data_IF_005733557247
#
_entry.id   IF_005733557247
#
_cell.length_a   1.000
_cell.length_b   1.000
_cell.length_c   1.000
_cell.angle_alpha   90.00
_cell.angle_beta   90.00
_cell.angle_gamma   90.00
#
_symmetry.space_group_name_H-M   'P 1'
#
loop_
_entity.id
_entity.type
_entity.pdbx_description
1 polymer ?
#
# COMPACT_ATOMS: atom_id res chain seq x y z
N UNK A 1 -9.73 0.48 10.76
CA UNK A 1 -9.53 1.07 12.04
C UNK A 1 -8.68 0.12 12.66
N UNK A 2 -8.59 -1.25 13.09
CA UNK A 2 -7.62 -2.04 13.38
C UNK A 2 -5.80 -1.24 13.18
N UNK A 3 -5.38 -1.67 12.01
CA UNK A 3 -4.30 -1.27 11.80
C UNK A 3 -3.83 0.14 12.20
N UNK A 4 -4.73 0.96 12.21
CA UNK A 4 -4.97 2.63 12.69
C UNK A 4 -4.17 2.23 13.64
N UNK A 5 -4.99 1.69 15.02
CA UNK A 5 -4.83 1.38 16.30
C UNK A 5 -3.39 0.87 16.67
N UNK A 6 -3.12 -0.30 15.57
CA UNK A 6 -1.56 -1.03 15.61
C UNK A 6 -0.37 0.04 15.53
N UNK A 7 -0.59 1.27 13.84
CA UNK A 7 0.08 2.03 14.10
C UNK A 7 0.40 3.18 15.50
N UNK A 8 -0.56 3.48 15.77
CA UNK A 8 -0.85 4.72 16.81
C UNK A 8 -0.08 3.91 18.12
N UNK A 9 -0.37 3.06 18.65
CA UNK A 9 0.31 1.93 19.61
C UNK A 9 1.23 2.12 19.84
N UNK A 10 1.86 1.62 18.38
CA UNK A 10 3.51 1.88 18.35
C UNK A 10 4.17 3.09 18.53
N UNK A 11 3.82 3.90 17.66
CA UNK A 11 3.96 5.69 17.70
C UNK A 11 4.08 5.91 19.35
N UNK A 12 3.09 5.90 20.22
CA UNK A 12 3.26 6.05 21.37
C UNK A 12 4.38 5.88 22.54
N UNK A 13 4.72 4.72 21.67
CA UNK A 13 5.65 4.32 22.30
C UNK A 13 7.39 5.06 22.27
N UNK A 14 7.20 5.88 21.45
CA UNK A 14 8.12 7.26 21.14
C UNK A 14 7.54 8.59 21.82
N UNK A 15 6.31 8.53 21.47
CA UNK A 15 6.12 10.32 21.61
C UNK A 15 4.70 9.94 22.49
N UNK A 16 4.53 9.64 23.94
CA UNK A 16 3.17 9.22 24.70
C UNK A 16 2.04 10.54 24.87
N UNK A 17 1.03 10.12 24.82
CA UNK A 17 0.07 11.13 25.03
C UNK A 17 0.02 11.92 23.32
N UNK A 18 0.22 11.44 22.48
CA UNK A 18 -0.10 11.67 20.92
C UNK A 18 -1.06 11.95 20.69
N UNK A 19 -2.04 13.15 19.99
CA UNK A 19 -3.52 13.00 19.75
C UNK A 19 -3.45 12.12 18.14
N UNK A 20 -4.15 10.99 18.27
CA UNK A 20 -4.69 9.95 17.09
C UNK A 20 -5.47 10.58 16.10
N UNK A 21 -4.80 11.55 15.67
CA UNK A 21 -5.41 11.61 14.26
C UNK A 21 -6.20 10.90 12.44
N UNK A 22 -6.75 11.09 12.05
CA UNK A 22 -7.45 10.23 11.07
C UNK A 22 -7.66 11.02 9.65
N UNK A 23 -7.01 11.29 8.74
CA UNK A 23 -7.80 11.68 7.50
C UNK A 23 -8.50 10.65 6.79
N UNK A 24 -9.59 10.94 6.48
CA UNK A 24 -9.95 9.76 6.46
C UNK A 24 -10.90 10.20 4.59
N UNK A 25 -11.16 9.46 4.12
CA UNK A 25 -10.85 9.27 2.42
C UNK A 25 -12.30 8.19 1.55
N UNK A 26 -13.84 8.88 1.52
CA UNK A 26 -14.33 7.86 0.89
C UNK A 26 -15.51 8.30 0.17
N UNK A 27 -16.04 7.48 -1.05
CA UNK A 27 -16.73 7.49 -1.58
C UNK A 27 -18.54 7.66 -0.68
N UNK A 28 -18.62 6.88 0.42
CA UNK A 28 -19.41 6.92 1.00
C UNK A 28 -19.80 7.64 2.31
N UNK A 29 -20.87 8.40 1.63
CA UNK A 29 -20.91 9.58 3.00
C UNK A 29 -21.09 9.29 4.52
N UNK A 30 -21.74 7.82 4.97
CA UNK A 30 -22.12 7.61 6.11
C UNK A 30 -20.75 7.48 6.96
N UNK A 31 -19.62 7.04 6.46
CA UNK A 31 -18.60 6.44 6.94
C UNK A 31 -17.88 7.48 8.10
N UNK A 32 -17.96 8.58 7.67
CA UNK A 32 -17.79 9.85 8.80
C UNK A 32 -17.94 9.53 9.87
N UNK A 33 -19.61 9.76 9.91
CA UNK A 33 -20.21 9.70 11.18
C UNK A 33 -20.88 8.48 11.60
N UNK A 34 -20.54 7.18 11.28
CA UNK A 34 -20.22 6.03 11.80
C UNK A 34 -18.88 5.98 12.66
N UNK A 35 -17.67 6.70 11.88
CA UNK A 35 -16.40 6.65 12.58
C UNK A 35 -16.19 7.21 13.85
N UNK A 36 -16.82 8.52 13.95
CA UNK A 36 -16.97 9.34 14.72
C UNK A 36 -17.83 9.27 16.16
N UNK A 37 -18.85 8.00 15.97
CA UNK A 37 -19.75 7.56 16.96
C UNK A 37 -18.82 6.03 17.53
N UNK A 38 -18.22 5.43 16.64
CA UNK A 38 -17.34 4.33 16.99
C UNK A 38 -15.91 4.39 17.94
N UNK A 39 -15.43 5.58 17.36
CA UNK A 39 -14.01 5.59 17.71
C UNK A 39 -13.80 6.99 18.02
N UNK A 40 -14.73 8.04 19.44
CA UNK A 40 -14.50 8.92 19.41
C UNK A 40 -13.30 9.84 20.50
N UNK A 41 -12.32 8.61 20.57
CA UNK A 41 -10.54 8.96 20.88
C UNK A 41 -9.58 9.48 19.73
N UNK A 42 -10.41 9.23 18.35
CA UNK A 42 -9.74 9.70 17.23
C UNK A 42 -10.12 10.92 16.73
N UNK A 43 -9.19 12.12 16.34
CA UNK A 43 -9.78 12.85 15.70
C UNK A 43 -9.77 12.71 14.33
N UNK A 44 -10.94 12.98 13.58
CA UNK A 44 -11.13 12.71 12.09
C UNK A 44 -11.22 13.98 11.69
N UNK A 45 -10.37 14.06 10.52
CA UNK A 45 -10.37 15.54 9.29
C UNK A 45 -10.59 14.36 7.92
N UNK A 46 -11.81 15.20 7.18
CA UNK A 46 -12.10 14.68 5.78
C UNK A 46 -12.42 16.14 5.07
N UNK A 47 -12.37 15.91 3.84
CA UNK A 47 -13.46 16.59 2.71
C UNK A 47 -13.90 16.10 2.68
N UNK A 48 -15.54 17.18 3.27
CA UNK A 48 -17.19 17.00 3.10
C UNK A 48 -17.57 16.81 1.73
N UNK A 49 -16.76 18.35 0.94
CA UNK A 49 -17.45 18.62 -0.11
C UNK A 49 -16.94 17.47 -1.32
N UNK A 50 -15.49 16.69 -1.06
CA UNK A 50 -15.06 15.69 -1.63
C UNK A 50 -15.87 14.34 -2.11
N UNK A 51 -15.93 14.13 -0.46
CA UNK A 51 -16.73 12.83 0.03
C UNK A 51 -18.34 13.03 -0.60
N UNK A 52 -19.13 14.56 -0.84
CA UNK A 52 -20.15 14.25 -1.26
C UNK A 52 -20.42 13.97 -3.14
N UNK A 53 -19.28 14.58 -3.33
CA UNK A 53 -19.29 14.88 -4.97
C UNK A 53 -18.52 13.29 -5.63
N UNK A 54 -17.77 12.56 -4.97
CA UNK A 54 -17.17 11.31 -5.06
C UNK A 54 -18.36 10.12 -5.25
N UNK A 55 -19.61 10.25 -5.69
CA UNK A 55 -20.83 9.27 -5.82
C UNK A 55 -20.80 9.05 -7.52
N UNK A 56 -20.90 8.02 -7.25
CA UNK A 56 -21.13 8.21 -9.42
C UNK A 56 -22.16 8.72 -10.02
N UNK A 57 -22.97 9.62 -9.19
CA UNK A 57 -23.78 10.47 -10.08
C UNK A 57 -23.44 11.93 -10.11
N UNK A 58 -22.34 12.23 -9.64
CA UNK A 58 -21.60 13.58 -9.78
C UNK A 58 -19.87 13.09 -9.75
N UNK A 59 -19.44 12.13 -10.07
CA UNK A 59 -17.92 11.63 -9.69
C UNK A 59 -17.34 12.44 -11.01
N UNK A 60 -18.04 12.85 -12.28
CA UNK A 60 -17.27 13.45 -13.56
C UNK A 60 -17.34 15.07 -13.24
N UNK A 61 -17.81 15.43 -12.04
CA UNK A 61 -17.66 17.09 -12.17
C UNK A 61 -16.12 17.67 -11.76
N UNK A 62 -16.30 19.02 -11.97
CA UNK A 62 -14.64 19.88 -12.12
C UNK A 62 -14.88 19.92 -9.90
N UNK A 63 -15.83 19.19 -9.24
CA UNK A 63 -15.94 19.55 -7.76
C UNK A 63 -15.32 18.22 -7.44
N UNK A 64 -16.03 17.55 -8.36
CA UNK A 64 -15.40 15.91 -7.78
C UNK A 64 -13.77 15.50 -7.93
N UNK A 65 -13.17 16.23 -9.62
CA UNK A 65 -11.97 16.52 -9.74
C UNK A 65 -11.22 17.14 -8.13
N UNK A 66 -11.45 18.31 -8.22
CA UNK A 66 -10.97 19.11 -7.06
C UNK A 66 -10.94 18.21 -5.82
N UNK A 67 -11.98 17.31 -5.29
CA UNK A 67 -12.20 16.34 -4.20
C UNK A 67 -10.64 15.27 -4.70
N UNK A 68 -10.79 14.66 -5.29
CA UNK A 68 -9.78 13.66 -4.99
C UNK A 68 -8.53 14.51 -5.24
N UNK A 69 -8.01 15.04 -6.22
CA UNK A 69 -6.62 16.04 -5.87
C UNK A 69 -6.70 16.24 -4.00
N UNK A 70 -7.31 16.82 -3.56
CA UNK A 70 -7.26 17.18 -2.49
C UNK A 70 -6.97 16.29 -1.47
N UNK A 71 -7.85 14.88 -1.95
CA UNK A 71 -8.11 13.40 -0.85
C UNK A 71 -6.67 13.18 -1.05
N UNK A 72 -6.03 12.74 -2.36
CA UNK A 72 -4.31 12.34 -2.54
C UNK A 72 -3.64 13.13 -2.29
N UNK A 73 -3.68 14.98 -2.14
CA UNK A 73 -2.84 15.18 -1.96
C UNK A 73 -2.04 15.42 -0.14
N UNK A 74 -3.74 15.19 0.65
CA UNK A 74 -3.62 14.86 2.14
C UNK A 74 -3.23 13.80 2.38
N UNK A 75 -3.91 12.65 1.89
CA UNK A 75 -3.21 11.11 2.14
C UNK A 75 -1.72 10.97 1.43
N UNK A 76 -0.96 11.22 0.85
CA UNK A 76 0.09 11.49 0.17
C UNK A 76 1.09 11.61 1.18
N UNK A 77 0.76 12.94 2.21
CA UNK A 77 1.38 13.27 3.31
C UNK A 77 0.86 12.99 4.92
N UNK A 78 -0.03 11.27 4.61
CA UNK A 78 -0.24 10.87 6.16
C UNK A 78 1.17 10.41 6.29
N UNK A 79 0.99 10.12 8.01
CA UNK A 79 2.75 9.54 8.63
C UNK A 79 2.39 7.77 8.14
N UNK A 80 1.36 7.66 7.75
CA UNK A 80 0.92 5.71 7.11
C UNK A 80 -0.56 5.96 7.03
N UNK A 81 -0.77 4.96 5.75
CA UNK A 81 -1.48 4.47 4.92
C UNK A 81 -2.45 3.42 5.53
N UNK A 82 -3.63 3.36 5.69
CA UNK A 82 -4.53 2.05 5.46
C UNK A 82 -5.80 2.25 4.40
N UNK A 83 -5.68 1.38 3.53
CA UNK A 83 -6.03 1.25 2.52
C UNK A 83 -6.70 -0.28 1.77
N UNK A 84 -7.68 -0.02 0.67
CA UNK A 84 -7.09 -0.97 -0.63
C UNK A 84 -6.33 -0.72 -1.39
N UNK A 85 -5.38 -1.71 -1.63
CA UNK A 85 -4.21 -1.52 -2.83
C UNK A 85 -5.08 -2.08 -4.38
N UNK A 86 -6.34 -2.40 -4.44
CA UNK A 86 -7.07 -2.60 -5.61
C UNK A 86 -7.16 -0.99 -5.90
N UNK A 87 -7.60 0.04 -5.25
CA UNK A 87 -8.08 1.67 -5.35
C UNK A 87 -6.65 2.46 -5.93
N UNK A 88 -6.90 2.26 -6.77
CA UNK A 88 -5.61 3.57 -7.81
C UNK A 88 -5.50 4.53 -6.92
N UNK A 89 -7.02 4.95 -6.63
CA UNK A 89 -6.62 6.38 -5.41
C UNK A 89 -5.47 6.32 -4.36
N UNK A 90 -5.71 5.04 -3.97
CA UNK A 90 -4.08 4.53 -2.73
C UNK A 90 -3.09 4.49 -3.41
N UNK A 91 -3.03 3.80 -4.21
CA UNK A 91 -1.94 3.51 -5.13
C UNK A 91 -0.91 4.92 -5.69
N UNK A 92 -1.76 5.53 -6.03
CA UNK A 92 -1.58 7.09 -6.27
C UNK A 92 -0.97 7.60 -4.76
N UNK A 93 -1.42 8.02 -3.80
CA UNK A 93 -1.05 8.59 -2.67
C UNK A 93 0.66 7.96 -2.10
N UNK A 94 -0.30 6.21 -2.55
CA UNK A 94 1.56 5.79 -1.78
C UNK A 94 2.74 5.73 -2.63
N UNK A 95 1.98 6.42 -3.63
CA UNK A 95 3.76 6.64 -5.10
C UNK A 95 3.72 8.23 -4.60
N UNK A 96 2.86 9.19 -4.37
CA UNK A 96 3.21 10.26 -4.11
C UNK A 96 3.75 10.48 -2.91
N UNK A 97 3.50 9.39 -1.76
CA UNK A 97 4.00 9.30 -0.48
C UNK A 97 6.07 9.24 -0.49
N UNK A 98 6.35 8.71 -1.32
CA UNK A 98 7.90 7.90 -1.44
C UNK A 98 8.31 9.14 -2.30
N UNK A 99 7.60 10.65 -2.48
CA UNK A 99 8.43 11.44 -3.37
C UNK A 99 8.24 12.81 -2.27
N UNK A 100 7.82 12.89 -1.04
CA UNK A 100 7.50 13.42 0.28
C UNK A 100 8.61 12.85 1.27
N UNK A 101 8.54 11.64 1.86
CA UNK A 101 9.19 11.00 3.05
C UNK A 101 10.48 10.69 1.92
N UNK A 102 11.49 9.89 3.26
CA UNK A 102 12.20 9.37 2.98
C UNK A 102 12.56 8.13 2.21
N UNK A 103 12.66 6.66 2.83
CA UNK A 103 11.89 5.23 2.58
C UNK A 103 10.51 5.22 3.26
N UNK A 104 9.86 5.73 2.35
CA UNK A 104 7.97 5.55 3.12
C UNK A 104 7.71 3.85 2.28
N UNK A 105 8.27 2.99 1.90
CA UNK A 105 8.15 1.72 1.13
C UNK A 105 7.22 0.81 2.28
N UNK A 106 7.23 1.52 3.42
CA UNK A 106 6.79 0.66 5.02
C UNK A 106 5.81 1.31 5.31
N UNK A 107 5.38 2.39 4.87
CA UNK A 107 4.20 3.38 5.28
C UNK A 107 2.77 3.16 4.97
N UNK A 108 2.45 1.69 4.47
CA UNK A 108 1.28 1.70 4.17
C UNK A 108 0.83 -0.10 4.60
N UNK A 109 -0.61 -0.19 4.68
CA UNK A 109 -1.40 -1.59 5.32
C UNK A 109 -2.44 -1.56 4.09
N UNK A 110 -2.36 -2.26 3.23
CA UNK A 110 -3.77 -2.77 2.10
C UNK A 110 -4.10 -3.88 3.31
N UNK A 111 -5.12 -3.83 2.91
CA UNK A 111 -6.14 -4.56 2.65
C UNK A 111 -6.50 -6.01 1.99
N UNK A 112 -6.15 -6.05 1.36
CA UNK A 112 -6.57 -7.02 -0.39
C UNK A 112 -5.06 -7.38 -0.96
N UNK A 113 -4.85 -6.32 -1.73
CA UNK A 113 -3.51 -6.64 -2.49
C UNK A 113 -2.15 -6.15 -1.93
N UNK A 114 -1.18 -6.70 -2.76
CA UNK A 114 -0.17 -5.77 -2.83
C UNK A 114 0.07 -4.88 -3.50
N UNK A 115 1.52 -3.88 -3.46
CA UNK A 115 1.37 -3.07 -4.39
C UNK A 115 1.42 -3.44 -6.05
N UNK A 116 0.86 -2.77 -6.63
CA UNK A 116 1.06 -3.39 -8.23
C UNK A 116 0.63 -2.05 -9.19
N UNK A 117 1.55 -2.37 -10.58
CA UNK A 117 0.47 -1.28 -11.25
C UNK A 117 0.02 -1.84 -12.77
N UNK A 118 -0.81 -1.43 -13.33
CA UNK A 118 -1.48 -1.79 -14.13
C UNK A 118 -0.46 -2.14 -15.48
N UNK A 119 -0.74 -3.08 -16.00
CA UNK A 119 0.16 -3.24 -17.03
C UNK A 119 1.74 -3.98 -16.87
N UNK A 120 2.54 -3.74 -15.46
CA UNK A 120 3.23 -4.42 -15.17
C UNK A 120 3.97 -5.50 -15.68
N UNK A 121 5.10 -6.06 -15.80
CA UNK A 121 5.46 -7.68 -16.53
C UNK A 121 5.58 -8.19 -15.01
N UNK A 122 5.19 -9.28 -14.52
CA UNK A 122 5.28 -10.56 -13.60
C UNK A 122 6.19 -10.05 -12.40
N UNK A 123 5.21 -9.99 -11.40
CA UNK A 123 6.42 -9.41 -9.74
C UNK A 123 6.39 -11.14 -9.32
N UNK A 124 7.86 -11.41 -9.57
CA UNK A 124 8.55 -12.17 -9.28
C UNK A 124 9.34 -12.37 -7.63
N UNK A 125 9.14 -13.25 -7.10
CA UNK A 125 10.24 -13.21 -5.87
C UNK A 125 10.98 -14.36 -6.04
N UNK A 126 11.99 -13.99 -5.19
CA UNK A 126 13.14 -15.77 -5.47
C UNK A 126 13.05 -16.45 -3.97
N UNK A 127 13.01 -17.49 -3.81
CA UNK A 127 12.57 -18.54 -2.25
C UNK A 127 14.41 -18.34 -2.03
N UNK A 128 14.44 -17.94 -0.47
CA UNK A 128 15.58 -18.19 0.16
C UNK A 128 15.56 -19.53 1.09
N UNK A 129 14.42 -19.82 1.33
CA UNK A 129 14.55 -20.99 2.13
C UNK A 129 13.58 -22.00 1.48
N UNK A 130 14.25 -23.26 2.13
CA UNK A 130 13.06 -24.79 1.42
C UNK A 130 11.57 -24.44 2.23
N UNK A 131 10.28 -25.40 1.25
CA UNK A 131 9.13 -25.46 1.69
C UNK A 131 8.60 -26.59 1.80
N UNK A 132 8.45 -27.26 2.53
CA UNK A 132 7.48 -28.42 2.10
C UNK A 132 6.17 -28.72 2.79
N UNK A 133 5.14 -28.92 2.39
CA UNK A 133 4.09 -29.25 2.99
C UNK A 133 3.28 -30.47 2.31
N UNK A 134 2.75 -31.14 3.05
CA UNK A 134 1.39 -32.09 2.69
C UNK A 134 -0.09 -31.25 2.54
N UNK A 135 -0.28 -30.39 3.30
CA UNK A 135 -1.41 -29.86 3.10
C UNK A 135 -2.04 -28.99 1.52
N UNK A 136 -3.07 -29.35 1.45
CA UNK A 136 -3.72 -28.99 -0.03
C UNK A 136 -3.44 -27.80 0.03
N UNK A 137 -3.28 -27.22 -1.36
CA UNK A 137 -3.17 -26.00 -1.55
C UNK A 137 -1.68 -25.44 -0.94
N UNK A 138 -0.73 -25.52 -0.95
CA UNK A 138 0.67 -25.15 -0.83
C UNK A 138 1.36 -25.83 -1.45
N UNK A 139 2.11 -25.14 -2.01
CA UNK A 139 3.70 -25.35 -3.37
C UNK A 139 5.02 -25.48 -2.53
N UNK A 140 5.70 -26.15 -2.84
CA UNK A 140 6.69 -26.62 -2.39
C UNK A 140 7.81 -25.52 -3.32
N UNK A 141 9.04 -24.93 -2.37
CA UNK A 141 10.37 -24.15 -2.30
C UNK A 141 10.92 -25.00 -2.19
N UNK A 142 12.15 -24.62 -3.03
CA UNK A 142 13.44 -24.47 -2.77
C UNK A 142 14.41 -23.55 -2.66
N UNK A 143 15.89 -23.00 -2.21
CA UNK A 143 16.51 -21.97 -2.68
C UNK A 143 16.40 -22.05 -3.72
N UNK A 144 16.62 -20.70 -4.35
CA UNK A 144 16.65 -20.17 -5.89
C UNK A 144 15.02 -20.14 -6.66
N UNK A 145 14.16 -20.86 -6.29
CA UNK A 145 12.79 -21.30 -7.41
C UNK A 145 12.29 -20.00 -7.03
N UNK A 146 12.18 -19.56 -8.77
CA UNK A 146 11.41 -18.44 -9.28
C UNK A 146 9.76 -18.27 -9.09
N UNK A 147 9.17 -17.93 -7.95
CA UNK A 147 7.69 -17.69 -7.79
C UNK A 147 6.90 -16.16 -8.50
N UNK A 148 6.05 -16.49 -9.80
CA UNK A 148 5.22 -15.66 -9.84
C UNK A 148 4.21 -15.69 -8.50
N UNK A 149 4.18 -13.95 -7.79
CA UNK A 149 3.62 -14.18 -6.52
C UNK A 149 2.17 -13.04 -7.17
N UNK A 150 1.20 -13.85 -6.79
CA UNK A 150 -0.20 -13.26 -7.17
C UNK A 150 -0.73 -12.43 -5.68
N UNK A 151 0.31 -12.13 -4.45
CA UNK A 151 -0.75 -11.76 -3.11
C UNK A 151 0.03 -11.99 -2.17
N UNK A 152 -0.26 -11.11 -0.87
CA UNK A 152 0.01 -11.61 0.77
C UNK A 152 -0.96 -11.44 1.16
N UNK A 153 -1.14 -12.85 2.04
CA UNK A 153 -3.17 -13.12 2.56
C UNK A 153 -2.93 -11.94 4.54
N UNK A 154 -1.74 -11.47 4.41
CA UNK A 154 -1.51 -10.88 5.74
C UNK A 154 -1.04 -11.93 6.66
N UNK A 155 -1.40 -12.93 6.48
CA UNK A 155 -1.28 -14.22 8.26
C UNK A 155 0.08 -14.97 7.89
N UNK A 156 0.86 -14.30 7.08
CA UNK A 156 2.34 -15.38 6.80
C UNK A 156 2.10 -15.93 6.22
N UNK A 157 1.10 -16.06 5.13
CA UNK A 157 1.35 -16.83 3.69
C UNK A 157 1.22 -15.96 2.77
N UNK A 158 1.58 -16.15 1.87
CA UNK A 158 1.82 -15.50 0.27
C UNK A 158 0.97 -16.69 -0.44
N UNK A 159 0.35 -16.11 -1.89
CA UNK A 159 0.21 -16.59 -2.77
C UNK A 159 1.03 -16.40 -4.22
N UNK A 160 1.34 -17.88 -4.74
CA UNK A 160 1.68 -17.66 -6.29
C UNK A 160 2.12 -19.16 -7.04
N UNK A 161 3.15 -18.98 -8.16
CA UNK A 161 2.80 -20.29 -8.73
C UNK A 161 4.57 -20.40 -8.87
N UNK A 162 4.90 -21.44 -8.61
CA UNK A 162 6.19 -21.79 -8.25
C UNK A 162 6.97 -22.20 -9.78
N UNK A 163 7.26 -21.48 -10.63
CA UNK A 163 7.90 -21.67 -11.91
C UNK A 163 8.86 -23.07 -11.78
N UNK A 164 9.28 -23.53 -10.95
CA UNK A 164 10.00 -24.98 -11.35
C UNK A 164 9.11 -26.12 -11.43
N UNK A 165 7.85 -26.01 -10.51
CA UNK A 165 6.90 -26.71 -10.17
C UNK A 165 6.11 -26.79 -10.86
N UNK A 166 5.36 -25.51 -11.66
CA UNK A 166 4.02 -25.20 -12.25
C UNK A 166 3.28 -25.14 -11.43
N UNK A 167 3.58 -25.15 -9.82
CA UNK A 167 2.00 -25.52 -9.13
C UNK A 167 1.50 -24.01 -8.42
N UNK A 168 0.34 -23.55 -8.29
CA UNK A 168 0.28 -22.47 -7.88
C UNK A 168 -0.73 -22.77 -6.49
N UNK A 169 -0.55 -21.79 -5.20
CA UNK A 169 -0.62 -22.38 -4.22
C UNK A 169 0.12 -21.62 -2.81
N UNK A 170 0.16 -21.72 -1.66
CA UNK A 170 0.12 -20.75 -0.32
C UNK A 170 1.73 -21.65 -0.01
N UNK A 171 2.76 -20.07 0.52
CA UNK A 171 4.00 -20.49 0.68
C UNK A 171 3.96 -19.62 2.07
N UNK A 172 5.05 -19.98 2.81
CA UNK A 172 5.22 -18.72 4.03
C UNK A 172 6.01 -17.43 3.43
N UNK A 173 5.43 -16.39 3.52
CA UNK A 173 5.79 -15.32 2.95
C UNK A 173 7.34 -15.13 3.34
N UNK A 174 7.86 -15.20 4.52
CA UNK A 174 9.31 -14.70 5.06
C UNK A 174 9.96 -15.71 4.44
N UNK A 175 10.06 -16.95 3.28
CA UNK A 175 10.72 -17.52 2.74
C UNK A 175 10.86 -17.38 1.46
N UNK A 176 10.58 -16.11 1.16
CA UNK A 176 10.92 -15.85 -0.40
C UNK A 176 11.09 -14.03 -0.64
N UNK A 177 11.41 -13.80 -1.26
CA UNK A 177 12.32 -11.91 -1.55
C UNK A 177 11.65 -11.33 -2.63
N UNK A 178 11.11 -10.23 -2.39
CA UNK A 178 11.06 -9.44 -3.92
C UNK A 178 12.51 -9.57 -4.71
N UNK A 179 12.50 -9.45 -5.92
CA UNK A 179 13.23 -9.74 -6.67
C UNK A 179 13.29 -8.29 -7.64
N UNK A 180 14.54 -7.45 -7.68
CA UNK A 180 14.53 -6.22 -8.20
C UNK A 180 14.80 -6.34 -9.69
N UNK A 181 13.96 -6.30 -10.54
CA UNK A 181 14.43 -6.17 -11.88
C UNK A 181 15.00 -5.28 -12.35
N UNK A 182 16.38 -4.91 -13.05
CA UNK A 182 16.79 -3.88 -13.88
C UNK A 182 16.16 -3.94 -14.85
N UNK A 183 16.37 -2.63 -15.45
CA UNK A 183 15.95 -2.54 -16.97
C UNK A 183 17.54 -1.25 -17.48
N UNK A 184 17.96 -1.27 -18.63
CA UNK A 184 18.57 -0.61 -19.17
C UNK A 184 17.67 0.59 -19.62
N UNK A 185 18.00 2.01 -18.94
CA UNK A 185 17.58 3.44 -19.54
C UNK A 185 18.60 3.93 -19.71
N UNK A 186 17.83 5.37 -20.79
CA UNK A 186 18.98 6.30 -21.05
C UNK A 186 19.87 7.02 -19.90
N UNK A 187 21.04 7.20 -19.90
CA UNK A 187 21.29 8.01 -18.47
C UNK A 187 21.63 9.22 -18.38
N UNK A 188 21.08 10.15 -19.61
CA UNK A 188 21.33 11.24 -20.18
C UNK A 188 22.37 12.28 -19.86
N UNK A 189 23.60 11.94 -19.88
CA UNK A 189 24.58 12.53 -19.42
C UNK A 189 25.06 14.30 -20.08
N UNK A 190 23.96 14.31 -20.84
CA UNK A 190 24.17 16.06 -20.95
C UNK A 190 22.97 16.61 -19.85
N UNK A 191 22.75 16.03 -19.60
CA UNK A 191 21.79 17.11 -18.34
C UNK A 191 22.31 17.06 -17.11
N UNK A 192 23.23 18.32 -16.54
CA UNK A 192 24.04 18.53 -15.39
C UNK A 192 23.60 18.32 -14.44
N UNK A 193 24.14 17.59 -13.58
CA UNK A 193 23.34 17.03 -11.86
C UNK A 193 23.59 18.24 -11.59
N UNK A 194 22.25 18.36 -10.86
CA UNK A 194 22.18 19.80 -10.06
C UNK A 194 21.67 19.01 -8.78
N UNK A 195 23.34 19.20 -7.96
CA UNK A 195 23.36 18.42 -6.57
C UNK A 195 22.05 19.86 -5.83
N UNK A 196 21.39 19.20 -4.76
CA UNK A 196 20.60 20.32 -4.24
C UNK A 196 21.42 20.23 -3.20
N UNK A 197 21.58 21.63 -2.75
CA UNK A 197 22.35 21.90 -1.16
C UNK A 197 21.61 21.78 -0.36
N UNK A 198 22.13 20.54 0.66
CA UNK A 198 21.27 20.12 1.81
C UNK A 198 21.19 21.70 2.45
N UNK A 199 19.98 22.09 2.70
CA UNK A 199 19.62 23.32 3.68
C UNK A 199 19.13 22.89 4.55
#
# INVERSE_FOLDING_TARGET
MRHVKEYYDQVERTKPGITRMVYITTDEPTVLSEALKKYPNYKFINDFNGTRTATMASRDSKESLHGIITDVYHLARCDYLVCTFSSNVCRLAYELMQTIQGDASRNARSLDAIFFFYGQNDHVFTAIEAYRSNKTGHIELMPGDVIHVAGNHWNGFSMGTNQRTRQTGLFPSYKAEDTVVAAGMPTYPQVPLKLSKET
#
